data_IF_088259692348
#
_entry.id   IF_088259692348
#
_cell.length_a   1.000
_cell.length_b   1.000
_cell.length_c   1.000
_cell.angle_alpha   90.00
_cell.angle_beta   90.00
_cell.angle_gamma   90.00
#
_symmetry.space_group_name_H-M   'P 1'
#
loop_
_entity.id
_entity.type
_entity.pdbx_description
1 polymer ?
#
# COMPACT_ATOMS: atom_id res chain seq x y z
N UNK A 1 -7.39 11.21 13.73
CA UNK A 1 -6.07 10.69 15.10
C UNK A 1 -4.99 9.79 13.44
N UNK A 2 -5.02 10.24 12.34
CA UNK A 2 -4.20 9.17 11.78
C UNK A 2 -3.12 9.93 10.59
N UNK A 3 -2.88 11.19 11.18
CA UNK A 3 -1.89 12.37 10.10
C UNK A 3 -0.61 11.67 10.17
N UNK A 4 -0.10 10.75 10.96
CA UNK A 4 1.31 10.43 11.30
C UNK A 4 1.46 9.01 10.58
N UNK A 5 0.45 8.31 10.64
CA UNK A 5 0.91 6.90 10.02
C UNK A 5 0.62 6.91 8.39
N UNK A 6 0.10 7.87 8.08
CA UNK A 6 -0.28 8.26 6.86
C UNK A 6 0.95 8.95 6.09
N UNK A 7 1.56 9.32 6.86
CA UNK A 7 3.12 10.27 6.63
C UNK A 7 4.16 9.43 6.41
N UNK A 8 4.02 8.26 6.84
CA UNK A 8 5.15 7.14 6.24
C UNK A 8 4.93 6.49 4.66
N UNK A 9 3.76 6.50 4.82
CA UNK A 9 3.04 6.05 3.72
C UNK A 9 3.45 7.14 2.29
N UNK A 10 3.33 8.37 2.51
CA UNK A 10 3.00 9.46 2.10
C UNK A 10 4.88 9.47 1.76
N UNK A 11 5.90 9.37 2.17
CA UNK A 11 6.87 9.49 2.17
C UNK A 11 7.22 8.30 1.60
N UNK A 12 7.11 7.00 1.52
CA UNK A 12 7.31 5.90 0.81
C UNK A 12 7.08 6.13 -0.61
N UNK A 13 5.90 6.74 -1.03
CA UNK A 13 5.05 6.80 -2.36
C UNK A 13 6.18 7.86 -3.48
N UNK A 14 6.43 9.22 -2.14
CA UNK A 14 6.76 10.29 -3.02
C UNK A 14 8.42 9.59 -3.48
N UNK A 15 9.06 9.37 -2.56
CA UNK A 15 10.27 8.62 -2.78
C UNK A 15 10.22 7.89 -4.43
N UNK A 16 9.16 7.08 -4.31
CA UNK A 16 9.57 6.27 -5.21
C UNK A 16 8.88 6.79 -6.43
N UNK A 17 7.59 7.52 -6.68
CA UNK A 17 6.84 8.71 -8.20
C UNK A 17 7.88 9.00 -8.86
N UNK A 18 9.34 9.90 -7.82
CA UNK A 18 10.14 10.68 -8.21
C UNK A 18 11.47 9.68 -9.13
N UNK A 19 11.22 8.32 -8.66
CA UNK A 19 12.00 7.71 -9.80
C UNK A 19 11.13 6.81 -10.65
N UNK A 20 10.01 7.07 -10.96
CA UNK A 20 8.60 6.09 -11.72
C UNK A 20 9.49 6.17 -12.89
N UNK A 21 8.97 5.46 -13.72
CA UNK A 21 8.98 5.49 -15.33
C UNK A 21 7.78 6.14 -15.67
N UNK A 22 6.82 6.70 -14.74
CA UNK A 22 5.19 6.99 -15.05
C UNK A 22 4.93 8.20 -14.17
N UNK A 23 4.47 9.14 -15.49
CA UNK A 23 3.88 10.24 -14.87
C UNK A 23 2.96 10.05 -13.52
N UNK A 24 1.94 11.08 -12.86
CA UNK A 24 1.18 11.07 -12.21
C UNK A 24 0.07 10.91 -12.17
N UNK A 25 -0.04 11.29 -13.89
CA UNK A 25 -1.61 11.05 -14.34
C UNK A 25 -1.33 9.40 -15.25
N UNK A 26 -0.67 8.88 -15.44
CA UNK A 26 -0.44 7.94 -15.82
C UNK A 26 -0.64 6.46 -14.83
N UNK A 27 0.47 7.14 -13.70
CA UNK A 27 -0.28 5.82 -12.31
C UNK A 27 -1.76 6.03 -12.03
N UNK A 28 -2.31 7.46 -11.97
CA UNK A 28 -3.79 7.37 -11.60
C UNK A 28 -4.46 6.39 -12.66
N UNK A 29 -4.35 6.32 -13.86
CA UNK A 29 -4.89 5.53 -14.84
C UNK A 29 -4.69 3.79 -15.00
N UNK A 30 -3.65 4.04 -14.53
CA UNK A 30 -2.92 2.32 -13.90
C UNK A 30 -3.50 1.67 -12.68
N UNK A 31 -4.21 2.86 -11.62
CA UNK A 31 -5.12 2.56 -10.66
C UNK A 31 -6.28 2.30 -10.80
N UNK A 32 -6.86 2.34 -12.32
CA UNK A 32 -8.16 2.81 -12.62
C UNK A 32 -8.89 3.61 -11.63
N UNK A 33 -8.28 4.94 -11.10
CA UNK A 33 -8.42 6.17 -11.03
C UNK A 33 -9.31 7.34 -11.64
N UNK A 34 -10.39 8.42 -11.85
CA UNK A 34 -10.32 9.03 -12.80
C UNK A 34 -10.31 10.65 -12.55
N UNK A 35 -9.36 10.79 -11.15
CA UNK A 35 -8.50 12.04 -10.75
C UNK A 35 -7.48 11.64 -10.35
N UNK A 36 -6.45 12.35 -10.53
CA UNK A 36 -4.95 12.88 -9.65
C UNK A 36 -4.68 13.62 -8.53
N UNK A 37 -5.64 14.25 -8.44
CA UNK A 37 -6.03 14.33 -7.00
C UNK A 37 -6.02 13.62 -6.05
N UNK A 38 -6.85 11.96 -6.31
CA UNK A 38 -6.98 11.06 -5.07
C UNK A 38 -5.36 10.44 -4.89
N UNK A 39 -4.50 10.55 -6.26
CA UNK A 39 -2.99 10.02 -5.87
C UNK A 39 -2.51 11.25 -5.33
N UNK A 40 -2.28 12.22 -5.51
CA UNK A 40 -1.92 13.53 -4.97
C UNK A 40 -1.91 13.45 -3.58
N UNK A 41 -3.33 13.01 -2.94
CA UNK A 41 -3.53 12.95 -1.47
C UNK A 41 -3.06 12.06 -0.94
N UNK A 42 -2.58 10.52 -1.74
CA UNK A 42 -1.54 9.59 -0.93
C UNK A 42 -0.33 9.93 -0.96
N UNK A 43 -0.08 11.32 -1.68
CA UNK A 43 1.38 11.64 -1.70
C UNK A 43 1.56 12.55 -0.67
N UNK A 44 0.49 13.42 -0.57
CA UNK A 44 0.46 14.41 0.59
C UNK A 44 0.52 13.76 1.88
N UNK A 45 -0.62 12.31 2.17
CA UNK A 45 -1.14 11.46 3.08
C UNK A 45 -1.79 11.88 4.00
N UNK A 46 -2.90 12.75 2.85
CA UNK A 46 -4.31 13.70 3.19
C UNK A 46 -5.14 12.20 3.40
N UNK A 47 -4.91 11.01 2.04
CA UNK A 47 -5.70 10.20 1.83
C UNK A 47 -4.52 9.01 2.23
N UNK A 48 -5.57 7.40 2.27
CA UNK A 48 -4.98 6.50 2.74
C UNK A 48 -4.93 5.95 1.68
N UNK A 49 -4.62 5.06 1.26
CA UNK A 49 -4.28 3.89 -0.24
C UNK A 49 -5.07 2.81 0.15
N UNK A 50 -6.05 2.37 -0.95
CA UNK A 50 -7.07 1.65 -0.37
C UNK A 50 -6.08 0.00 -0.15
N UNK A 51 -6.91 -0.72 0.11
CA UNK A 51 -5.42 -2.36 0.21
C UNK A 51 -5.52 -2.80 -1.10
N UNK A 52 -7.14 -2.45 -1.74
CA UNK A 52 -7.17 -2.98 -3.18
C UNK A 52 -6.26 -2.41 -4.50
N UNK A 53 -6.11 -1.27 -3.77
CA UNK A 53 -5.01 -0.68 -4.55
C UNK A 53 -3.57 -0.97 -4.92
N UNK A 54 -2.91 -1.69 -3.60
CA UNK A 54 -1.69 -1.46 -3.44
C UNK A 54 -0.96 -2.24 -4.29
N UNK A 55 -1.23 -3.29 -5.09
CA UNK A 55 -0.61 -4.09 -5.83
C UNK A 55 -0.26 -3.09 -7.25
N UNK A 56 -1.39 -2.62 -8.04
CA UNK A 56 -1.04 -1.97 -9.13
C UNK A 56 -0.25 -0.87 -8.69
N UNK A 57 -0.22 -0.05 -7.40
CA UNK A 57 0.65 1.11 -7.02
C UNK A 57 1.66 0.32 -7.17
N UNK A 58 2.02 -1.05 -6.53
CA UNK A 58 3.59 -1.06 -6.45
C UNK A 58 4.24 -1.49 -7.38
N UNK A 59 3.56 -1.65 -8.51
CA UNK A 59 4.16 -1.93 -10.38
C UNK A 59 3.83 -0.95 -10.63
N UNK A 60 3.26 -0.19 -10.88
CA UNK A 60 3.64 1.51 -11.18
C UNK A 60 4.14 2.20 -10.72
N UNK A 61 5.02 1.92 -9.61
CA UNK A 61 5.56 2.81 -8.43
C UNK A 61 7.78 2.13 -8.67
N UNK A 62 7.12 0.58 -9.60
CA UNK A 62 8.37 -0.18 -9.48
C UNK A 62 9.22 -0.37 -7.79
N UNK A 63 8.32 -0.21 -7.22
CA UNK A 63 8.69 -0.44 -5.72
C UNK A 63 8.58 -2.41 -5.14
N UNK A 64 9.05 -2.59 -4.08
CA UNK A 64 8.73 -3.38 -3.20
C UNK A 64 7.29 -3.52 -2.69
N UNK A 65 5.94 -4.10 -3.20
CA UNK A 65 4.99 -4.93 -2.72
C UNK A 65 4.71 -5.06 -1.27
N UNK A 66 5.69 -5.73 -0.89
CA UNK A 66 5.31 -6.42 0.40
C UNK A 66 5.35 -5.47 1.59
N UNK A 67 6.32 -4.61 1.06
CA UNK A 67 6.93 -3.30 1.99
C UNK A 67 5.40 -2.23 1.92
N UNK A 68 5.06 -2.10 0.94
CA UNK A 68 3.81 -1.18 0.39
C UNK A 68 2.82 -1.93 1.46
N UNK A 69 2.62 -2.58 0.98
CA UNK A 69 1.57 -3.42 1.56
C UNK A 69 1.34 -3.08 2.88
N UNK A 70 2.61 -3.49 3.49
CA UNK A 70 2.68 -3.55 5.20
C UNK A 70 2.72 -1.86 5.86
N UNK A 71 2.92 -1.20 5.29
CA UNK A 71 2.76 0.25 5.40
C UNK A 71 1.37 0.24 5.17
N UNK A 72 0.89 0.46 4.42
CA UNK A 72 -0.54 0.42 4.06
C UNK A 72 -1.53 -0.43 4.82
N UNK A 73 -1.16 -1.40 5.36
CA UNK A 73 -1.70 -2.37 6.05
C UNK A 73 -1.89 -1.60 7.48
N UNK A 74 -0.22 -1.21 8.25
CA UNK A 74 -0.26 -0.36 9.20
C UNK A 74 -0.85 1.26 9.54
N UNK A 75 -0.95 1.57 8.16
CA UNK A 75 -1.96 3.37 8.33
C UNK A 75 -3.33 3.02 8.46
N UNK A 76 -4.06 1.50 8.00
CA UNK A 76 -5.34 1.07 7.70
C UNK A 76 -5.48 1.01 9.63
N UNK A 77 -4.94 0.06 9.98
CA UNK A 77 -5.28 -0.75 10.78
C UNK A 77 -4.35 -0.16 12.43
N UNK A 78 -4.54 -0.64 13.76
CA UNK A 78 -3.55 -0.26 14.60
C UNK A 78 -2.08 -1.23 14.45
N UNK A 79 -1.56 -1.09 15.12
CA UNK A 79 -0.01 -2.16 15.11
C UNK A 79 -0.72 -3.48 15.75
N UNK A 80 -0.97 -3.39 16.88
CA UNK A 80 -1.73 -4.39 17.31
C UNK A 80 -2.70 -5.49 16.21
N UNK A 81 -3.50 -4.59 15.62
CA UNK A 81 -4.01 -5.89 14.64
C UNK A 81 -2.66 -6.36 14.07
N UNK A 82 -1.71 -5.65 13.15
CA UNK A 82 -1.03 -6.27 12.04
C UNK A 82 -0.31 -7.23 13.02
N UNK A 83 0.14 -6.63 13.85
CA UNK A 83 1.08 -7.67 15.03
C UNK A 83 0.24 -9.28 15.09
N UNK A 84 -0.99 -9.11 15.20
CA UNK A 84 -2.06 -10.08 15.29
C UNK A 84 -1.76 -11.21 14.02
N UNK A 85 -2.09 -10.47 12.81
CA UNK A 85 -2.50 -10.94 11.59
C UNK A 85 -0.93 -11.96 11.47
N UNK A 86 0.22 -10.82 11.90
CA UNK A 86 1.75 -11.42 11.91
C UNK A 86 1.92 -12.59 12.31
N UNK A 87 1.28 -13.03 13.48
CA UNK A 87 1.42 -14.06 14.69
C UNK A 87 0.49 -15.35 13.91
N UNK A 88 -0.62 -14.58 13.45
CA UNK A 88 -1.67 -15.84 12.91
C UNK A 88 -0.77 -16.58 11.72
N UNK A 89 -0.28 -15.67 11.17
CA UNK A 89 0.30 -16.41 9.48
C UNK A 89 2.03 -16.89 9.99
N UNK A 90 2.19 -16.29 10.77
CA UNK A 90 3.58 -16.88 11.17
C UNK A 90 3.26 -18.26 11.60
N UNK A 91 2.74 -18.58 12.30
CA UNK A 91 2.68 -20.37 12.29
C UNK A 91 1.88 -21.05 11.18
N UNK A 92 1.29 -20.48 10.20
CA UNK A 92 0.32 -21.23 9.75
C UNK A 92 1.80 -22.09 8.81
N UNK A 93 1.83 -23.10 9.21
CA UNK A 93 2.09 -24.34 7.96
C UNK A 93 0.72 -24.41 7.42
N UNK A 94 0.83 -24.29 5.71
CA UNK A 94 -0.44 -24.67 5.20
C UNK A 94 -0.73 -26.00 5.33
N UNK A 95 -1.70 -26.17 6.17
CA UNK A 95 -2.83 -27.51 6.11
C UNK A 95 -2.95 -28.03 5.19
N UNK A 96 -2.29 -29.40 4.65
CA UNK A 96 -2.25 -29.85 3.54
C UNK A 96 -2.96 -30.49 3.40
N UNK A 97 -4.66 -29.96 3.55
CA UNK A 97 -6.07 -30.85 3.01
C UNK A 97 -6.86 -29.65 1.72
N UNK A 98 -5.95 -30.10 0.60
CA UNK A 98 -6.59 -29.93 -0.82
C UNK A 98 -5.99 -30.73 -1.48
N UNK A 99 -6.25 -32.05 -0.96
CA UNK A 99 -5.58 -33.15 -1.98
C UNK A 99 -7.43 -34.09 -2.26
N UNK A 100 -8.04 -33.56 -2.36
CA UNK A 100 -9.63 -34.34 -3.48
C UNK A 100 -10.37 -34.12 -4.63
#
# INVERSE_FOLDING_TARGET
>A
MSSGRNAEVASFIQVHIAKSAYTLEEITLLLGLHNTEIVEGFCRGDRKVPLDKVNALAEALGCDRRQLFLLVLNSWFDTDFVTMLEEVFANGSASSVEHS
#
